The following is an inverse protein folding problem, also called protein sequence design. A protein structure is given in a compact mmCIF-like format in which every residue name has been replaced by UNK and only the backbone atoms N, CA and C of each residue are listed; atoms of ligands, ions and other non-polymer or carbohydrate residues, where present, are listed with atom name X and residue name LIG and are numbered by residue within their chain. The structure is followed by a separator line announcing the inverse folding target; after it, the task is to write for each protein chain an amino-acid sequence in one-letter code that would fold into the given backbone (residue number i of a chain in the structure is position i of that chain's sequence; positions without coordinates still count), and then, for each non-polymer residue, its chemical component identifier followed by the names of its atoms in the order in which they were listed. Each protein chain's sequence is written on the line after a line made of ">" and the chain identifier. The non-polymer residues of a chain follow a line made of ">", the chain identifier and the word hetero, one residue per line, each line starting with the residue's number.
data_IF_451244914627
#
_entry.id   IF_451244914627
#
_cell.length_a   1.000
_cell.length_b   1.000
_cell.length_c   1.000
_cell.angle_alpha   90.00
_cell.angle_beta   90.00
_cell.angle_gamma   90.00
#
_symmetry.space_group_name_H-M   'P 1'
#
loop_
_entity.id
_entity.type
_entity.pdbx_description
1 polymer ?
#
# COMPACT_ATOMS: atom_id res chain seq x y z
N UNK A 1 24.31 13.77 8.51
CA UNK A 1 25.67 13.01 8.36
C UNK A 1 26.68 13.51 9.65
N UNK A 2 26.89 14.50 10.61
CA UNK A 2 27.49 14.61 11.67
C UNK A 2 27.56 13.30 12.51
N UNK A 3 26.61 12.85 12.84
CA UNK A 3 26.86 11.41 13.39
C UNK A 3 27.51 9.98 12.88
N UNK A 4 27.80 9.91 11.89
CA UNK A 4 28.70 9.08 10.93
C UNK A 4 30.24 10.01 11.06
N UNK A 5 30.21 10.92 10.84
CA UNK A 5 31.21 12.20 11.01
C UNK A 5 31.82 11.49 12.67
N UNK A 6 31.28 11.75 13.92
CA UNK A 6 31.97 11.40 15.06
C UNK A 6 32.14 10.00 15.14
N UNK A 7 31.08 8.72 14.74
CA UNK A 7 31.22 7.91 14.97
C UNK A 7 32.83 7.05 14.32
N UNK A 8 32.67 7.59 13.21
CA UNK A 8 33.90 7.18 12.47
C UNK A 8 35.31 7.84 13.29
N UNK A 9 35.35 9.12 13.45
CA UNK A 9 36.69 9.45 14.31
C UNK A 9 36.78 8.69 15.51
N UNK A 10 36.13 8.66 16.26
CA UNK A 10 36.23 7.85 17.65
C UNK A 10 36.77 6.34 17.46
N UNK A 11 35.84 5.76 16.08
CA UNK A 11 36.55 4.71 16.31
C UNK A 11 37.79 4.48 15.11
N UNK A 12 37.75 5.31 14.50
CA UNK A 12 39.91 5.47 14.06
C UNK A 12 40.89 5.45 14.52
N UNK A 13 40.13 6.23 15.60
CA UNK A 13 41.23 6.58 16.51
C UNK A 13 41.86 5.06 17.62
N UNK A 14 41.19 4.85 17.91
CA UNK A 14 41.30 2.90 18.32
C UNK A 14 41.51 2.03 17.79
N UNK A 15 41.08 2.32 16.06
CA UNK A 15 41.96 1.54 14.84
C UNK A 15 43.42 1.89 14.74
N UNK A 16 44.36 3.23 15.02
CA UNK A 16 45.50 3.56 14.51
C UNK A 16 45.96 2.64 15.85
N UNK A 17 45.60 2.17 16.84
CA UNK A 17 46.30 1.76 18.25
C UNK A 17 46.53 0.45 17.98
N UNK A 18 45.77 -0.33 17.24
CA UNK A 18 45.61 -1.22 17.01
C UNK A 18 46.48 -1.79 15.58
N UNK A 19 46.48 -0.73 15.22
CA UNK A 19 47.10 -1.72 13.24
C UNK A 19 48.66 -1.87 13.49
N UNK A 20 48.88 -1.46 14.86
CA UNK A 20 50.83 -1.33 14.99
C UNK A 20 51.19 -2.69 15.85
N UNK A 21 49.79 -3.43 15.87
CA UNK A 21 50.15 -5.10 16.12
C UNK A 21 49.84 -5.94 15.43
N UNK A 22 49.18 -5.92 14.19
CA UNK A 22 48.62 -6.84 13.59
C UNK A 22 48.77 -6.54 11.95
N UNK A 23 49.06 -7.76 10.98
CA UNK A 23 49.12 -7.95 9.84
C UNK A 23 48.19 -6.72 9.11
N UNK A 24 48.63 -6.95 7.96
CA UNK A 24 48.36 -5.68 7.15
C UNK A 24 47.31 -6.30 6.47
N UNK A 25 46.55 -7.72 6.31
CA UNK A 25 45.43 -7.96 5.89
C UNK A 25 44.28 -7.83 7.18
N UNK A 26 44.89 -8.40 7.84
CA UNK A 26 44.02 -7.91 9.27
C UNK A 26 43.71 -6.55 9.25
N UNK A 27 44.31 -5.42 9.45
CA UNK A 27 44.16 -4.45 9.89
C UNK A 27 43.27 -3.81 8.33
N UNK A 28 43.37 -4.40 7.61
CA UNK A 28 42.67 -3.93 6.05
C UNK A 28 41.07 -4.20 6.28
N UNK A 29 40.86 -5.77 6.57
CA UNK A 29 39.69 -6.17 6.97
C UNK A 29 39.06 -5.49 8.18
N UNK A 30 39.39 -5.31 9.55
CA UNK A 30 39.42 -4.31 9.94
C UNK A 30 39.15 -3.02 10.12
N UNK A 31 39.68 -2.30 9.43
CA UNK A 31 39.10 -1.02 8.78
C UNK A 31 37.41 -0.77 7.50
N UNK A 32 37.61 -1.93 6.90
CA UNK A 32 36.52 -2.09 6.40
C UNK A 32 35.20 -2.73 6.86
N UNK A 33 35.49 -3.20 7.93
CA UNK A 33 34.40 -3.33 9.01
C UNK A 33 33.58 -2.49 9.82
N UNK A 34 34.96 -1.96 10.25
CA UNK A 34 34.75 -0.19 11.08
C UNK A 34 33.60 0.64 10.23
N UNK A 35 34.05 0.60 8.83
CA UNK A 35 33.28 1.60 7.99
C UNK A 35 32.06 0.86 7.82
N UNK A 36 31.97 -0.03 7.03
CA UNK A 36 30.62 -1.21 6.93
C UNK A 36 29.73 -0.89 8.22
N UNK A 37 30.12 -0.96 9.83
CA UNK A 37 29.07 -0.84 10.48
C UNK A 37 28.55 0.48 11.41
N UNK A 38 29.92 1.89 11.23
CA UNK A 38 29.76 3.27 10.90
C UNK A 38 28.68 3.49 10.37
N UNK A 39 28.37 3.18 8.70
CA UNK A 39 27.49 3.41 7.93
C UNK A 39 25.68 2.23 8.51
N UNK A 40 25.66 1.03 8.38
CA UNK A 40 24.61 0.47 9.13
C UNK A 40 24.03 1.13 10.45
N UNK A 41 24.86 1.54 11.78
CA UNK A 41 24.20 1.82 12.72
C UNK A 41 24.11 3.40 12.47
N UNK A 42 24.14 4.31 11.55
CA UNK A 42 24.24 5.67 11.43
C UNK A 42 23.15 5.92 10.09
N UNK A 43 23.15 4.84 9.45
CA UNK A 43 22.17 5.01 8.25
C UNK A 43 21.05 4.23 8.29
N UNK A 44 19.22 4.69 8.54
CA UNK A 44 18.75 3.64 8.24
C UNK A 44 18.36 3.06 6.86
N UNK A 45 19.17 1.52 7.26
CA UNK A 45 18.70 1.17 6.14
C UNK A 45 17.16 -0.03 6.01
N UNK A 46 16.45 0.52 5.30
CA UNK A 46 14.96 -0.39 5.59
C UNK A 46 15.05 -0.74 3.99
N UNK A 47 15.16 -2.11 3.83
CA UNK A 47 14.89 -2.93 2.87
C UNK A 47 13.61 -3.04 2.19
N UNK A 48 13.21 -2.48 1.83
CA UNK A 48 11.76 -2.89 1.05
C UNK A 48 11.53 -3.84 1.30
N UNK A 49 10.59 -5.26 1.45
CA UNK A 49 10.65 -6.48 1.38
C UNK A 49 9.35 -6.33 0.33
N UNK A 50 10.09 -7.02 -0.55
CA UNK A 50 9.36 -7.05 -2.08
C UNK A 50 7.88 -7.90 -1.87
N UNK A 51 6.76 -7.40 -1.00
CA UNK A 51 5.96 -7.82 -0.81
C UNK A 51 4.60 -7.65 -2.10
N UNK A 52 5.19 -8.18 -2.69
CA UNK A 52 4.25 -8.25 -3.86
C UNK A 52 3.29 -9.35 -4.45
N UNK A 53 2.81 -9.57 -3.39
CA UNK A 53 1.80 -10.68 -3.44
C UNK A 53 0.64 -10.15 -2.68
N UNK A 54 0.13 -9.03 -3.55
CA UNK A 54 -1.37 -8.44 -3.32
C UNK A 54 -2.54 -9.56 -3.19
N UNK A 55 -3.08 -10.07 -1.84
CA UNK A 55 -3.76 -11.26 -2.06
C UNK A 55 -4.83 -11.56 -2.72
N UNK A 56 -5.37 -10.44 -3.76
CA UNK A 56 -5.82 -10.05 -4.69
C UNK A 56 -5.37 -10.63 -5.91
N UNK A 57 -4.13 -10.96 -6.06
CA UNK A 57 -3.66 -11.21 -7.48
C UNK A 57 -2.87 -12.92 -7.54
N UNK A 58 -4.04 -13.21 -8.29
CA UNK A 58 -3.80 -14.84 -7.89
C UNK A 58 -2.75 -14.95 -9.32
N UNK A 59 -2.03 -16.52 -9.43
CA UNK A 59 -1.54 -16.56 -10.32
C UNK A 59 -2.10 -16.66 -11.93
N UNK A 60 -3.37 -17.00 -11.99
CA UNK A 60 -4.50 -16.83 -13.01
C UNK A 60 -4.08 -15.31 -13.36
N UNK A 61 -4.44 -14.09 -12.78
CA UNK A 61 -4.67 -12.93 -12.84
C UNK A 61 -3.51 -12.44 -13.30
N UNK A 62 -1.96 -12.77 -13.05
CA UNK A 62 -1.09 -12.54 -13.90
C UNK A 62 -0.73 -13.18 -15.03
N UNK A 63 -0.81 -14.62 -15.38
CA UNK A 63 -1.12 -14.76 -16.52
C UNK A 63 -2.01 -14.07 -17.31
N UNK A 64 -3.38 -14.23 -17.58
CA UNK A 64 -4.46 -12.83 -17.84
C UNK A 64 -3.67 -11.25 -18.18
N UNK A 65 -3.04 -10.93 -17.37
CA UNK A 65 -1.84 -9.42 -17.34
C UNK A 65 -0.55 -9.61 -18.38
N UNK A 66 -0.02 -10.85 -18.32
CA UNK A 66 0.78 -11.32 -19.53
C UNK A 66 0.05 -11.66 -21.06
N UNK A 67 -0.75 -12.15 -21.08
CA UNK A 67 -1.80 -12.46 -22.24
C UNK A 67 -2.23 -11.05 -22.76
N UNK A 68 -2.47 -10.41 -22.06
CA UNK A 68 -2.73 -9.32 -22.19
C UNK A 68 -1.67 -7.93 -23.10
N UNK A 69 -0.93 -7.69 -22.43
CA UNK A 69 0.64 -7.29 -22.77
C UNK A 69 0.99 -8.19 -24.32
N UNK A 70 0.73 -9.26 -24.12
CA UNK A 70 1.40 -10.15 -25.58
C UNK A 70 0.44 -9.75 -26.82
N UNK A 71 -0.87 -9.71 -26.25
CA UNK A 71 -1.75 -9.34 -27.16
C UNK A 71 -1.08 -7.66 -27.53
N UNK A 72 -1.47 -6.36 -26.76
CA UNK A 72 -1.05 -5.20 -26.90
C UNK A 72 -0.09 -4.92 -28.25
N UNK A 73 1.66 -5.93 -27.72
CA UNK A 73 2.86 -6.13 -28.52
C UNK A 73 2.37 -6.93 -29.73
N UNK A 74 1.11 -7.53 -30.09
CA UNK A 74 1.28 -7.83 -31.19
C UNK A 74 0.67 -7.22 -32.32
N UNK A 75 -0.79 -6.41 -31.71
CA UNK A 75 -1.32 -5.68 -32.40
C UNK A 75 -0.59 -4.01 -32.82
N UNK A 76 0.45 -3.76 -31.70
CA UNK A 76 1.51 -2.36 -32.28
C UNK A 76 2.70 -3.05 -33.29
N UNK A 77 3.06 -4.45 -33.18
CA UNK A 77 3.68 -4.75 -34.68
C UNK A 77 3.09 -4.83 -35.58
N UNK A 78 1.55 -5.74 -35.78
CA UNK A 78 1.10 -5.79 -36.90
C UNK A 78 0.03 -4.85 -37.56
N UNK A 79 -0.15 -3.85 -36.84
CA UNK A 79 -1.17 -2.26 -37.61
C UNK A 79 -2.27 -2.63 -37.47
N UNK A 80 -2.97 -3.55 -37.19
CA UNK A 80 -4.00 -4.76 -37.58
C UNK A 80 -5.40 -4.27 -37.17
N UNK A 81 -6.24 -3.60 -37.45
CA UNK A 81 -7.28 -3.10 -36.56
C UNK A 81 -8.03 -4.34 -36.12
N UNK A 82 -7.68 -5.68 -36.20
CA UNK A 82 -8.67 -6.92 -35.81
C UNK A 82 -7.81 -7.47 -34.37
N UNK A 83 -6.55 -7.24 -34.55
CA UNK A 83 -5.26 -7.21 -33.47
C UNK A 83 -5.78 -6.19 -32.34
N UNK A 84 -6.09 -5.20 -33.11
CA UNK A 84 -6.35 -4.26 -32.08
C UNK A 84 -8.04 -4.49 -31.46
N UNK A 85 -8.59 -4.85 -32.04
CA UNK A 85 -10.07 -5.52 -31.20
C UNK A 85 -10.02 -6.46 -30.43
N UNK A 86 -9.29 -7.59 -30.26
CA UNK A 86 -9.02 -8.60 -29.36
C UNK A 86 -8.33 -8.13 -28.52
N UNK A 87 -7.51 -7.47 -28.44
CA UNK A 87 -6.62 -6.50 -27.70
C UNK A 87 -7.76 -6.26 -26.22
N UNK A 88 -8.44 -5.06 -26.90
CA UNK A 88 -9.60 -4.46 -26.62
C UNK A 88 -10.74 -5.28 -25.68
N UNK A 89 -10.79 -6.65 -26.23
CA UNK A 89 -11.97 -7.01 -25.63
C UNK A 89 -11.18 -7.76 -24.67
N UNK A 90 -10.02 -8.46 -24.53
CA UNK A 90 -9.27 -9.03 -23.57
C UNK A 90 -8.67 -8.36 -22.47
N UNK A 91 -8.78 -7.29 -22.99
CA UNK A 91 -8.26 -5.91 -21.57
C UNK A 91 -9.81 -5.96 -21.00
N UNK A 92 -10.78 -5.81 -21.09
CA UNK A 92 -12.11 -5.67 -20.68
C UNK A 92 -12.28 -7.18 -19.92
N UNK A 93 -12.17 -8.24 -20.18
CA UNK A 93 -11.91 -9.80 -19.34
C UNK A 93 -10.66 -9.63 -18.00
N UNK A 94 -9.59 -9.12 -18.43
CA UNK A 94 -8.50 -8.97 -17.33
C UNK A 94 -9.46 -7.52 -16.14
N UNK A 95 -9.64 -7.07 -16.99
CA UNK A 95 -10.29 -5.73 -15.76
C UNK A 95 -11.66 -6.40 -15.08
N UNK A 96 -12.37 -7.28 -15.54
CA UNK A 96 -13.68 -7.85 -15.04
C UNK A 96 -13.17 -9.10 -14.02
N UNK A 97 -11.72 -9.81 -14.23
CA UNK A 97 -11.53 -10.52 -13.43
C UNK A 97 -11.00 -10.00 -12.16
N UNK A 98 -9.92 -8.62 -12.71
CA UNK A 98 -9.37 -8.14 -11.50
C UNK A 98 -10.32 -7.49 -10.01
N UNK A 99 -11.35 -7.18 -10.76
CA UNK A 99 -12.56 -6.98 -10.11
C UNK A 99 -13.18 -7.84 -9.31
N UNK A 100 -13.57 -8.82 -9.88
CA UNK A 100 -14.10 -10.12 -8.99
C UNK A 100 -13.43 -10.55 -8.46
N UNK A 101 -11.94 -10.64 -8.22
CA UNK A 101 -10.41 -10.82 -7.55
C UNK A 101 -10.59 -10.16 -6.25
N UNK A 102 -10.57 -8.66 -6.66
CA UNK A 102 -10.56 -7.87 -5.37
C UNK A 102 -11.81 -8.23 -4.30
N UNK A 103 -12.93 -8.43 -5.52
CA UNK A 103 -14.76 -7.83 -4.99
C UNK A 103 -14.39 -9.96 -3.80
N UNK A 104 -13.95 -10.57 -3.83
CA UNK A 104 -13.94 -11.72 -3.87
C UNK A 104 -12.81 -11.61 -2.36
N UNK A 105 -12.19 -11.13 -2.50
CA UNK A 105 -11.30 -10.85 -1.62
C UNK A 105 -11.52 -10.04 -0.22
N UNK A 106 -12.38 -8.97 -1.07
CA UNK A 106 -13.36 -7.99 0.39
C UNK A 106 -14.15 -9.08 1.14
N UNK A 107 -14.78 -9.71 0.32
CA UNK A 107 -15.84 -10.74 0.88
C UNK A 107 -15.09 -11.87 1.75
N UNK A 108 -14.21 -12.08 1.65
CA UNK A 108 -13.04 -12.79 2.37
C UNK A 108 -13.03 -12.63 3.95
N UNK A 109 -12.55 -11.07 3.66
CA UNK A 109 -12.27 -10.22 4.75
C UNK A 109 -13.63 -10.03 5.69
N UNK A 110 -14.82 -9.89 4.94
CA UNK A 110 -16.12 -9.24 5.97
C UNK A 110 -17.00 -10.51 6.59
N UNK A 111 -16.65 -11.60 5.75
CA UNK A 111 -17.28 -12.65 5.47
C UNK A 111 -16.28 -13.97 5.92
N UNK A 112 -15.82 -14.02 6.61
CA UNK A 112 -14.64 -15.08 6.60
C UNK A 112 -15.79 -16.33 6.97
N UNK A 113 -15.04 -17.67 5.98
CA UNK A 113 -16.13 -18.72 6.24
C UNK A 113 -15.66 -19.60 7.21
N UNK A 114 -14.48 -19.54 7.66
CA UNK A 114 -13.79 -20.12 8.64
C UNK A 114 -13.09 -18.99 9.88
N UNK A 115 -13.55 -19.40 11.23
CA UNK A 115 -13.06 -18.39 12.16
C UNK A 115 -11.46 -18.64 11.56
N UNK A 116 -11.35 -17.56 11.96
CA UNK A 116 -9.79 -17.44 11.93
C UNK A 116 -9.04 -18.04 13.13
N UNK A 117 -8.16 -18.65 13.15
CA UNK A 117 -7.70 -19.57 13.87
C UNK A 117 -6.91 -19.12 14.79
N UNK A 118 -8.06 -18.63 16.06
CA UNK A 118 -7.64 -18.01 17.29
C UNK A 118 -7.44 -19.24 17.71
N UNK A 119 -6.12 -19.42 18.88
CA UNK A 119 -6.30 -20.53 19.48
C UNK A 119 -7.04 -21.11 20.40
N UNK A 120 -8.69 -20.52 20.28
CA UNK A 120 -9.26 -20.91 21.90
C UNK A 120 -10.88 -20.44 20.92
N UNK A 121 -11.30 -21.35 21.62
CA UNK A 121 -12.66 -21.82 21.16
C UNK A 121 -14.24 -20.60 21.75
N UNK A 122 -13.77 -19.03 21.93
CA UNK A 122 -14.41 -17.84 22.17
C UNK A 122 -14.81 -17.86 21.22
N UNK A 123 -16.33 -17.35 21.18
CA UNK A 123 -16.73 -16.53 20.24
C UNK A 123 -16.16 -14.82 19.94
N UNK A 124 -15.74 -14.36 21.32
CA UNK A 124 -15.22 -13.43 20.86
C UNK A 124 -14.20 -12.73 20.54
N UNK A 125 -12.92 -13.76 20.45
CA UNK A 125 -11.86 -14.01 19.72
C UNK A 125 -11.72 -14.10 18.55
N UNK A 126 -12.60 -14.76 18.06
CA UNK A 126 -13.16 -14.40 16.15
C UNK A 126 -13.54 -13.00 16.00
N UNK A 127 -14.75 -12.88 16.52
CA UNK A 127 -14.90 -11.31 16.22
C UNK A 127 -13.62 -10.27 16.02
N UNK A 128 -12.50 -10.33 16.87
CA UNK A 128 -12.22 -9.42 17.39
C UNK A 128 -10.96 -9.64 16.31
N UNK A 129 -10.40 -10.94 15.65
CA UNK A 129 -9.45 -11.06 14.70
C UNK A 129 -10.20 -10.82 13.12
N UNK A 130 -11.51 -10.77 12.91
CA UNK A 130 -11.81 -10.35 11.78
C UNK A 130 -11.97 -8.67 11.68
N UNK A 131 -12.46 -7.93 12.70
CA UNK A 131 -12.37 -6.68 12.42
C UNK A 131 -10.80 -6.01 12.53
N UNK A 132 -10.22 -6.87 13.45
CA UNK A 132 -8.52 -6.37 12.64
C UNK A 132 -8.12 -6.61 11.51
N UNK A 133 -8.52 -7.63 10.74
CA UNK A 133 -7.93 -7.64 9.01
C UNK A 133 -9.02 -6.37 8.73
N UNK A 134 -10.01 -6.23 8.60
CA UNK A 134 -11.15 -5.22 8.29
C UNK A 134 -10.19 -3.99 8.68
N UNK A 135 -10.40 -3.46 9.89
CA UNK A 135 -9.39 -2.32 10.05
C UNK A 135 -8.15 -2.43 9.38
N UNK A 136 -7.17 -3.13 9.37
CA UNK A 136 -5.83 -3.18 8.77
C UNK A 136 -6.45 -2.70 6.90
N UNK A 137 -6.87 -3.75 6.41
CA UNK A 137 -7.63 -3.56 5.10
C UNK A 137 -7.99 -1.85 4.87
N UNK A 138 -9.02 -1.42 5.71
CA UNK A 138 -9.15 -0.21 5.85
C UNK A 138 -8.35 0.76 5.68
N UNK A 139 -7.62 0.65 6.66
CA UNK A 139 -6.55 1.89 6.85
C UNK A 139 -5.48 1.72 5.47
N UNK A 140 -5.29 0.65 4.87
CA UNK A 140 -4.48 -0.15 4.06
C UNK A 140 -4.70 0.40 2.69
N UNK A 141 -6.05 1.09 2.75
CA UNK A 141 -6.43 1.88 1.24
C UNK A 141 -6.03 3.41 1.44
N UNK A 142 -5.57 3.83 0.92
CA UNK A 142 -5.44 5.13 0.32
C UNK A 142 -6.46 5.64 0.55
N UNK A 143 -6.80 6.42 1.69
CA UNK A 143 -7.95 7.69 1.53
C UNK A 143 -7.45 8.52 0.56
N UNK A 144 -8.88 8.57 -0.58
CA UNK A 144 -8.94 9.86 -1.18
C UNK A 144 -9.47 10.57 -0.28
N UNK A 145 -9.45 10.76 0.78
CA UNK A 145 -10.06 11.52 1.52
C UNK A 145 -9.20 13.04 1.23
N UNK A 146 -9.89 13.09 0.04
CA UNK A 146 -10.39 14.65 0.08
C UNK A 146 -11.45 14.08 0.07
N UNK A 147 -11.73 14.79 1.59
CA UNK A 147 -13.19 14.98 1.33
C UNK A 147 -13.34 16.25 0.49
N UNK A 148 -14.02 16.36 -0.72
CA UNK A 148 -14.49 17.03 -1.39
C UNK A 148 -15.04 18.53 -0.47
N UNK A 149 -14.54 19.13 -0.85
CA UNK A 149 -15.15 20.64 -0.64
C UNK A 149 -16.43 20.89 -0.71
N UNK A 150 -17.40 21.37 0.42
CA UNK A 150 -18.48 21.47 0.08
C UNK A 150 -19.25 22.53 -0.55
N UNK A 151 -19.47 21.51 -1.73
CA UNK A 151 -19.70 22.48 -3.10
C UNK A 151 -21.47 23.05 -3.30
N UNK A 152 -21.56 23.79 -3.67
CA UNK A 152 -22.84 24.09 -3.45
C UNK A 152 -22.73 25.09 -4.90
N UNK A 153 -23.66 24.71 -6.21
CA UNK A 153 -23.81 24.83 -7.26
C UNK A 153 -22.65 25.26 -8.51
N UNK A 154 -21.75 24.11 -8.05
CA UNK A 154 -20.05 24.27 -8.83
C UNK A 154 -19.48 24.89 -8.17
N UNK A 155 -19.69 26.03 -6.99
CA UNK A 155 -18.63 26.55 -6.17
C UNK A 155 -18.42 25.83 -4.70
N UNK A 156 -16.74 25.83 -4.57
CA UNK A 156 -16.37 25.11 -3.16
C UNK A 156 -16.43 26.39 -2.18
N UNK A 157 -17.22 26.25 -1.17
CA UNK A 157 -16.99 26.23 0.19
C UNK A 157 -16.24 26.69 0.82
N UNK A 158 -15.46 27.92 1.72
CA UNK A 158 -14.45 27.72 2.09
C UNK A 158 -14.83 28.27 3.53
N UNK A 159 -15.84 29.19 3.80
CA UNK A 159 -16.51 29.56 4.96
C UNK A 159 -17.37 29.03 5.87
N UNK A 160 -17.15 28.45 7.55
CA UNK A 160 -17.63 28.05 8.18
C UNK A 160 -19.15 28.29 8.54
N UNK A 161 -19.52 29.81 8.17
CA UNK A 161 -20.88 29.99 8.24
C UNK A 161 -21.75 29.07 6.94
N UNK A 162 -20.92 30.02 5.96
CA UNK A 162 -21.98 29.11 4.80
C UNK A 162 -21.91 27.50 4.60
N UNK A 163 -21.09 27.07 5.24
CA UNK A 163 -21.30 25.47 5.29
C UNK A 163 -22.20 25.17 6.51
N UNK A 164 -22.30 25.49 7.29
CA UNK A 164 -22.98 25.62 8.41
C UNK A 164 -24.97 25.61 7.90
N UNK A 165 -25.18 26.72 7.30
CA UNK A 165 -26.66 27.19 6.78
C UNK A 165 -26.72 26.04 5.68
N UNK A 166 -25.49 25.35 4.83
CA UNK A 166 -26.27 24.77 3.76
C UNK A 166 -26.54 23.26 4.58
N UNK A 167 -25.83 23.06 5.51
CA UNK A 167 -26.19 21.90 6.51
C UNK A 167 -27.33 21.98 6.84
N UNK A 168 -28.07 23.02 7.83
CA UNK A 168 -28.93 23.15 8.22
C UNK A 168 -30.23 23.13 7.14
N UNK A 169 -29.90 23.82 5.88
CA UNK A 169 -30.81 23.96 4.40
C UNK A 169 -31.27 22.15 4.21
N UNK A 170 -30.47 21.42 4.09
CA UNK A 170 -30.27 20.03 3.92
C UNK A 170 -30.61 19.18 4.94
N UNK A 171 -30.63 19.60 6.16
CA UNK A 171 -31.60 19.01 6.97
C UNK A 171 -33.02 19.41 7.26
N UNK A 172 -33.37 20.48 7.21
CA UNK A 172 -34.61 21.22 7.15
C UNK A 172 -35.41 20.13 5.61
N UNK A 173 -34.62 20.37 4.33
CA UNK A 173 -35.61 19.54 3.52
C UNK A 173 -35.65 18.08 3.67
N UNK A 174 -34.71 17.29 4.35
CA UNK A 174 -35.01 16.11 4.35
C UNK A 174 -35.24 15.39 5.58
N UNK A 175 -36.05 16.51 6.46
CA UNK A 175 -36.64 16.28 7.42
C UNK A 175 -38.20 16.84 7.50
N UNK A 176 -38.35 18.04 6.46
CA UNK A 176 -39.67 18.37 6.52
C UNK A 176 -40.88 17.83 5.83
N UNK A 177 -40.71 16.64 5.02
CA UNK A 177 -41.54 15.60 4.66
C UNK A 177 -42.31 14.90 5.68
N UNK A 178 -42.13 15.00 6.81
CA UNK A 178 -42.85 14.62 8.09
C UNK A 178 -44.61 15.08 7.76
N UNK A 179 -45.31 14.89 6.70
CA UNK A 179 -46.30 15.31 6.38
C UNK A 179 -47.22 14.24 7.11
N UNK A 180 -47.85 14.86 8.81
CA UNK A 180 -48.60 14.09 9.40
C UNK A 180 -50.41 14.53 8.80
N UNK A 181 -50.21 13.31 8.42
CA UNK A 181 -52.14 12.77 8.10
C UNK A 181 -52.49 11.93 8.67
#
# INVERSE_FOLDING_TARGET
>A
MEGIRSDLRSKLDKFKEDSNKEGVETSWTNFKHLVTESIENNIPSKHTTTRWNLPSMTTETKQMIRKKQRLSNKAKKSNDKQHWKDFKLYRKKVKEQLQSNHDQYVKDILTPEEPIKAHTDSCREQIYATTKTFWSYIKGMKDSSNISMLNKNGKDIIHAEEKANILNQQYESAFSDIDFN
#
